data_IF_995677633899
#
_entry.id   IF_995677633899
#
_cell.length_a   1.000
_cell.length_b   1.000
_cell.length_c   1.000
_cell.angle_alpha   90.00
_cell.angle_beta   90.00
_cell.angle_gamma   90.00
#
_symmetry.space_group_name_H-M   'P 1'
#
loop_
_entity.id
_entity.type
_entity.pdbx_description
1 polymer ?
#
# COMPACT_ATOMS: atom_id res chain seq x y z
N UNK A 1 -38.66 18.43 -79.36
CA UNK A 1 -39.23 19.59 -79.19
C UNK A 1 -38.70 20.11 -78.06
N UNK A 2 -38.46 21.38 -77.76
CA UNK A 2 -38.02 22.28 -76.78
C UNK A 2 -36.83 22.23 -76.25
N UNK A 3 -35.85 22.88 -76.56
CA UNK A 3 -34.98 23.53 -76.52
C UNK A 3 -34.99 24.21 -74.89
N UNK A 4 -34.20 24.59 -74.44
CA UNK A 4 -33.03 26.02 -74.07
C UNK A 4 -32.23 25.74 -73.32
N UNK A 5 -30.71 26.31 -73.38
CA UNK A 5 -30.42 27.77 -73.13
C UNK A 5 -30.30 28.04 -71.82
N UNK A 6 -28.76 28.58 -70.94
CA UNK A 6 -28.40 29.49 -71.19
C UNK A 6 -26.53 29.41 -70.10
N UNK A 7 -25.40 29.66 -70.86
CA UNK A 7 -24.11 30.42 -70.23
C UNK A 7 -24.63 30.70 -68.45
N UNK A 8 -23.62 30.93 -67.55
CA UNK A 8 -22.77 32.17 -67.33
C UNK A 8 -21.56 31.83 -66.45
N UNK A 9 -20.63 32.30 -66.85
CA UNK A 9 -18.87 32.51 -66.70
C UNK A 9 -18.96 33.25 -65.73
N UNK A 10 -18.06 33.27 -64.96
CA UNK A 10 -17.15 34.38 -64.01
C UNK A 10 -16.43 33.94 -62.77
N UNK A 11 -15.14 33.69 -62.89
CA UNK A 11 -13.74 34.50 -62.57
C UNK A 11 -13.57 34.73 -61.08
N UNK A 12 -12.78 34.49 -60.94
CA UNK A 12 -11.97 35.54 -59.64
C UNK A 12 -12.02 34.59 -58.35
N UNK A 13 -10.68 34.19 -57.38
CA UNK A 13 -9.61 35.01 -56.63
C UNK A 13 -8.87 34.14 -56.60
N UNK A 14 -7.41 35.07 -56.60
CA UNK A 14 -6.40 34.17 -56.37
C UNK A 14 -5.76 34.27 -54.53
N UNK A 15 -5.22 33.01 -54.76
CA UNK A 15 -5.06 32.70 -53.04
C UNK A 15 -3.70 32.37 -53.17
N UNK A 16 -3.01 33.80 -52.39
CA UNK A 16 -1.51 34.02 -51.90
C UNK A 16 -1.36 32.75 -50.96
N UNK A 17 -0.59 32.42 -51.51
CA UNK A 17 0.43 31.30 -50.66
C UNK A 17 1.42 32.08 -49.52
N UNK A 18 0.57 32.02 -48.53
CA UNK A 18 1.67 32.88 -47.50
C UNK A 18 2.20 31.45 -46.46
N UNK A 19 3.51 30.98 -46.61
CA UNK A 19 4.10 30.44 -45.93
C UNK A 19 4.50 30.60 -44.44
N UNK A 20 3.30 30.87 -43.70
CA UNK A 20 3.80 31.10 -42.03
C UNK A 20 4.37 29.64 -41.37
N UNK A 21 5.45 29.91 -41.60
CA UNK A 21 6.66 28.80 -40.78
C UNK A 21 6.25 28.86 -38.86
N UNK A 22 5.47 28.26 -38.84
CA UNK A 22 4.87 28.31 -37.40
C UNK A 22 6.06 27.28 -36.72
N UNK A 23 7.08 27.56 -36.17
CA UNK A 23 8.16 27.00 -35.37
C UNK A 23 7.42 26.15 -34.33
N UNK A 24 6.98 24.99 -34.90
CA UNK A 24 6.81 24.45 -33.54
C UNK A 24 7.71 24.50 -32.52
N UNK A 25 7.63 24.91 -31.16
CA UNK A 25 8.27 25.11 -30.31
C UNK A 25 7.94 23.60 -29.40
N UNK A 26 9.20 22.57 -29.40
CA UNK A 26 8.93 21.54 -29.01
C UNK A 26 8.93 21.38 -27.56
N UNK A 27 8.62 22.17 -27.04
CA UNK A 27 8.44 21.82 -25.56
C UNK A 27 8.55 20.34 -24.99
N UNK A 28 9.89 19.98 -24.57
CA UNK A 28 10.45 18.64 -24.01
C UNK A 28 10.02 18.80 -22.29
N UNK A 29 9.03 18.41 -21.73
CA UNK A 29 9.26 18.40 -20.56
C UNK A 29 9.65 16.59 -20.21
N UNK A 30 11.36 16.23 -19.99
CA UNK A 30 11.58 15.21 -19.52
C UNK A 30 12.66 15.36 -18.21
N UNK A 31 12.70 15.94 -17.73
CA UNK A 31 13.92 16.65 -16.81
C UNK A 31 13.56 16.67 -15.56
N UNK A 32 12.38 17.18 -15.31
CA UNK A 32 11.69 16.97 -13.85
C UNK A 32 11.46 15.62 -13.44
N UNK A 33 10.73 14.41 -14.08
CA UNK A 33 10.37 12.89 -13.91
C UNK A 33 11.82 12.30 -13.38
N UNK A 34 12.50 12.45 -14.22
CA UNK A 34 14.38 11.47 -14.44
C UNK A 34 14.95 11.79 -12.47
N UNK A 35 15.03 13.31 -12.29
CA UNK A 35 15.00 13.78 -11.06
C UNK A 35 14.73 12.99 -9.89
N UNK A 36 13.20 13.32 -10.20
CA UNK A 36 12.10 12.92 -9.16
C UNK A 36 12.27 11.58 -8.74
N UNK A 37 12.82 10.16 -9.89
CA UNK A 37 12.60 9.17 -9.84
C UNK A 37 14.06 8.55 -9.31
N UNK A 38 15.10 9.23 -9.65
CA UNK A 38 16.39 9.27 -8.56
C UNK A 38 16.46 9.19 -7.49
N UNK A 39 15.74 10.94 -6.87
CA UNK A 39 15.32 11.60 -5.70
C UNK A 39 14.52 9.76 -4.76
N UNK A 40 13.65 9.92 -5.30
CA UNK A 40 12.64 8.43 -4.86
C UNK A 40 13.70 7.18 -4.61
N UNK A 41 14.02 6.80 -5.27
CA UNK A 41 15.40 5.30 -5.82
C UNK A 41 16.07 5.72 -4.25
N UNK A 42 17.05 6.92 -4.25
CA UNK A 42 17.66 6.69 -3.03
C UNK A 42 17.25 6.97 -1.99
N UNK A 43 15.99 7.58 -2.06
CA UNK A 43 15.04 7.08 -0.41
C UNK A 43 14.92 6.19 -0.10
N UNK A 44 14.41 5.68 -0.80
CA UNK A 44 13.80 3.87 -1.10
C UNK A 44 14.68 2.87 -0.54
N UNK A 45 15.93 3.40 -1.28
CA UNK A 45 17.34 2.16 -1.22
C UNK A 45 17.56 2.68 0.74
N UNK A 46 17.56 3.85 1.22
CA UNK A 46 18.24 3.98 2.38
C UNK A 46 17.00 3.81 3.60
N UNK A 47 15.81 3.56 2.79
CA UNK A 47 15.11 3.24 3.75
C UNK A 47 14.56 2.09 3.98
N UNK A 48 15.00 0.70 2.76
CA UNK A 48 15.35 -0.43 3.05
C UNK A 48 16.59 -0.76 4.17
N UNK A 49 18.06 -0.16 3.40
CA UNK A 49 18.47 -0.13 4.18
C UNK A 49 18.61 0.09 6.19
N UNK A 50 17.91 0.93 6.01
CA UNK A 50 17.85 1.74 7.61
C UNK A 50 17.10 0.34 8.38
N UNK A 51 15.70 -0.32 7.55
CA UNK A 51 14.91 -1.27 7.95
C UNK A 51 14.87 -2.68 7.40
N UNK A 52 16.15 -3.40 7.02
CA UNK A 52 16.68 -4.28 6.22
C UNK A 52 15.78 -5.43 6.89
N UNK A 53 14.79 -5.77 8.14
CA UNK A 53 14.28 -6.57 8.95
C UNK A 53 12.68 -6.57 8.06
N UNK A 54 12.07 -5.47 7.63
CA UNK A 54 10.83 -5.20 7.04
C UNK A 54 10.71 -6.04 6.01
N UNK A 55 11.24 -5.49 4.83
CA UNK A 55 10.99 -6.17 3.57
C UNK A 55 11.79 -7.96 3.65
N UNK A 56 12.84 -8.40 4.67
CA UNK A 56 12.46 -9.83 5.45
C UNK A 56 11.53 -10.33 5.58
N UNK A 57 10.30 -9.82 6.49
CA UNK A 57 9.97 -10.33 7.34
C UNK A 57 8.27 -10.17 6.59
N UNK A 58 8.32 -9.38 5.68
CA UNK A 58 7.48 -8.95 4.80
C UNK A 58 7.47 -10.49 3.64
N UNK A 59 8.10 -10.66 2.93
CA UNK A 59 8.72 -11.22 2.27
C UNK A 59 8.05 -12.96 3.34
N UNK A 60 8.51 -13.33 4.65
CA UNK A 60 8.84 -14.44 5.57
C UNK A 60 6.61 -14.48 5.68
N UNK A 61 5.87 -13.18 5.73
CA UNK A 61 4.92 -12.88 5.99
C UNK A 61 3.96 -13.59 4.85
N UNK A 62 4.17 -13.18 3.03
CA UNK A 62 3.81 -13.27 1.88
C UNK A 62 3.49 -14.99 1.55
N UNK A 63 5.21 -15.46 2.18
CA UNK A 63 5.17 -16.91 2.18
C UNK A 63 4.28 -17.76 2.92
N UNK A 64 4.22 -17.33 3.83
CA UNK A 64 3.27 -17.66 5.37
C UNK A 64 1.47 -17.46 4.54
N UNK A 65 1.31 -16.44 4.17
CA UNK A 65 0.03 -16.13 3.64
C UNK A 65 -0.23 -17.05 2.47
N UNK A 66 0.40 -17.67 1.50
CA UNK A 66 0.40 -18.18 0.47
C UNK A 66 0.86 -19.95 0.86
N UNK A 67 1.24 -20.26 1.96
CA UNK A 67 1.35 -21.51 2.12
C UNK A 67 0.66 -22.15 2.97
N UNK A 68 -0.05 -21.40 3.80
CA UNK A 68 -0.91 -21.66 5.23
C UNK A 68 -1.96 -21.78 4.85
N UNK A 69 -2.20 -20.42 4.40
CA UNK A 69 -3.74 -20.10 4.16
C UNK A 69 -4.38 -19.84 2.56
N UNK A 70 -3.10 -20.51 1.72
CA UNK A 70 -3.38 -20.72 0.22
C UNK A 70 -4.37 -21.73 0.10
N UNK A 71 -5.34 -21.73 -0.87
CA UNK A 71 -7.01 -22.41 -1.17
C UNK A 71 -7.63 -22.90 0.01
N UNK A 72 -7.63 -21.62 0.85
CA UNK A 72 -8.75 -21.35 2.23
C UNK A 72 -9.55 -20.56 2.24
N UNK A 73 -10.77 -20.63 2.49
CA UNK A 73 -11.51 -19.65 3.11
C UNK A 73 -11.61 -19.38 4.68
N UNK A 74 -11.31 -17.62 4.16
CA UNK A 74 -10.85 -16.90 5.79
C UNK A 74 -11.36 -15.92 6.07
N UNK A 75 -11.87 -15.15 7.41
CA UNK A 75 -12.36 -14.05 7.50
C UNK A 75 -11.53 -13.49 7.64
N UNK A 76 -12.15 -11.79 7.64
CA UNK A 76 -11.33 -10.37 7.54
C UNK A 76 -10.44 -10.61 8.93
N UNK A 77 -11.46 -11.26 9.96
CA UNK A 77 -10.37 -11.17 11.65
C UNK A 77 -9.44 -12.43 11.19
N UNK A 78 -9.21 -13.33 10.52
CA UNK A 78 -8.11 -14.36 10.19
C UNK A 78 -7.38 -13.55 9.25
N UNK A 79 -7.38 -12.88 8.41
CA UNK A 79 -6.25 -11.99 7.51
C UNK A 79 -5.61 -10.90 8.29
N UNK A 80 -6.38 -10.12 10.00
CA UNK A 80 -5.99 -9.05 10.42
C UNK A 80 -5.08 -9.94 11.23
N UNK A 81 -5.35 -11.03 12.04
CA UNK A 81 -4.48 -11.62 12.81
C UNK A 81 -3.53 -12.26 12.36
N UNK A 82 -3.14 -12.82 10.64
CA UNK A 82 -1.94 -13.11 10.07
C UNK A 82 -1.25 -12.15 9.70
N UNK A 83 -1.94 -10.49 9.55
CA UNK A 83 -1.07 -9.37 9.21
C UNK A 83 -0.22 -8.47 10.52
N UNK A 84 -1.19 -8.81 12.01
CA UNK A 84 -0.77 -8.65 13.36
C UNK A 84 1.00 -9.59 13.66
N UNK A 85 0.92 -10.47 13.02
CA UNK A 85 2.10 -11.10 13.25
C UNK A 85 3.40 -10.94 12.58
N UNK A 86 2.83 -9.92 11.24
CA UNK A 86 4.31 -9.02 10.81
C UNK A 86 4.62 -8.22 11.64
N UNK A 87 3.39 -7.40 12.25
CA UNK A 87 3.82 -5.99 13.20
C UNK A 87 4.21 -6.60 14.36
N UNK A 88 3.98 -8.16 14.78
CA UNK A 88 4.17 -8.10 16.15
C UNK A 88 5.72 -8.48 16.46
N UNK A 89 6.79 -8.50 14.37
CA UNK A 89 7.83 -8.84 14.63
C UNK A 89 8.48 -7.70 14.38
N UNK A 90 8.05 -6.88 13.79
CA UNK A 90 8.69 -4.90 13.80
C UNK A 90 8.78 -4.25 14.30
N UNK A 91 7.37 -4.27 15.43
CA UNK A 91 7.00 -2.96 16.28
C UNK A 91 7.98 -3.76 17.47
N UNK A 92 9.31 -3.40 17.04
CA UNK A 92 10.19 -3.14 18.42
C UNK A 92 10.60 -1.55 18.97
N UNK A 93 10.26 -0.73 17.91
CA UNK A 93 10.60 1.05 19.00
C UNK A 93 9.06 1.36 18.83
N UNK A 94 8.79 1.27 20.11
CA UNK A 94 7.41 1.31 20.58
C UNK A 94 7.36 2.03 22.13
N UNK A 95 6.89 3.19 22.69
CA UNK A 95 6.34 3.55 23.37
C UNK A 95 5.21 3.20 24.00
N UNK A 96 4.95 2.48 25.40
CA UNK A 96 3.56 2.10 25.87
C UNK A 96 3.64 2.76 27.69
N UNK A 97 2.98 3.29 27.85
CA UNK A 97 2.29 4.09 29.16
C UNK A 97 0.93 3.74 29.49
N UNK A 98 0.85 3.92 30.87
CA UNK A 98 -0.57 3.54 31.32
C UNK A 98 -1.66 4.28 30.63
N UNK A 99 -1.30 5.61 30.07
CA UNK A 99 -2.48 6.48 29.41
C UNK A 99 -2.03 7.04 27.92
N UNK A 100 -1.14 5.94 26.92
CA UNK A 100 -0.53 6.62 25.45
C UNK A 100 -0.11 5.14 24.86
N UNK A 101 -0.32 4.74 23.93
CA UNK A 101 1.12 4.41 23.00
C UNK A 101 0.89 4.84 21.74
N UNK A 102 2.65 4.93 21.46
CA UNK A 102 3.18 4.92 20.20
C UNK A 102 4.43 4.08 19.11
N UNK A 103 3.99 4.02 17.95
CA UNK A 103 5.52 3.22 17.97
C UNK A 103 5.82 3.87 16.44
N UNK A 104 7.42 4.03 16.53
CA UNK A 104 7.95 4.28 16.03
C UNK A 104 8.73 3.31 14.20
N UNK A 105 8.98 2.19 14.58
CA UNK A 105 8.64 1.01 13.56
C UNK A 105 7.68 0.88 12.99
N UNK A 106 6.27 1.21 13.53
CA UNK A 106 4.78 1.15 12.81
C UNK A 106 5.03 2.20 12.04
N UNK A 107 5.23 3.62 12.22
CA UNK A 107 5.28 4.48 11.26
C UNK A 107 6.55 4.64 10.55
N UNK A 108 7.26 4.17 10.58
CA UNK A 108 9.07 3.73 9.42
C UNK A 108 8.18 2.95 8.43
N UNK A 109 7.51 1.90 9.00
CA UNK A 109 7.18 0.80 7.95
C UNK A 109 5.73 2.02 6.98
N UNK A 110 5.00 2.50 7.49
CA UNK A 110 4.18 3.18 6.63
C UNK A 110 5.01 4.31 5.78
N UNK A 111 6.46 5.07 6.06
CA UNK A 111 6.92 6.12 5.48
C UNK A 111 7.30 5.34 4.37
N UNK A 112 8.04 4.00 4.77
CA UNK A 112 8.34 2.78 3.55
C UNK A 112 7.36 2.66 2.71
N UNK A 113 6.37 2.57 2.90
CA UNK A 113 5.35 1.49 2.05
C UNK A 113 4.42 3.20 0.96
N UNK A 114 4.94 4.74 1.63
CA UNK A 114 4.61 5.49 0.99
C UNK A 114 5.41 5.79 -0.13
N UNK A 115 7.13 5.40 0.15
CA UNK A 115 7.78 5.78 -0.21
C UNK A 115 7.71 5.04 -1.83
N UNK A 116 7.38 3.12 -1.34
CA UNK A 116 6.89 2.68 -2.50
C UNK A 116 5.96 2.61 -3.40
N UNK A 117 4.84 3.24 -2.76
CA UNK A 117 4.02 3.77 -3.38
C UNK A 117 4.40 4.41 -4.64
N UNK A 118 4.99 5.94 -4.12
CA UNK A 118 4.99 6.72 -5.18
C UNK A 118 5.90 5.94 -6.24
N UNK A 119 7.36 5.64 -5.81
CA UNK A 119 8.32 5.24 -6.41
C UNK A 119 7.87 4.47 -7.90
N UNK A 120 6.84 3.77 -7.22
CA UNK A 120 6.92 2.36 -8.44
C UNK A 120 5.36 3.37 -9.47
N UNK A 121 5.20 4.59 -9.19
CA UNK A 121 4.14 5.48 -9.49
C UNK A 121 4.67 6.04 -10.31
N UNK A 122 6.01 6.69 -10.05
CA UNK A 122 6.70 7.81 -11.19
C UNK A 122 7.31 6.86 -11.85
N UNK A 123 8.31 6.25 -11.45
CA UNK A 123 9.14 5.41 -12.11
C UNK A 123 8.90 4.36 -13.50
N UNK A 124 7.35 3.64 -13.05
CA UNK A 124 6.69 3.00 -14.23
C UNK A 124 8.12 1.84 -14.61
N UNK A 125 8.34 2.38 -15.86
CA UNK A 125 9.15 0.74 -16.71
C UNK A 125 10.14 0.74 -16.34
N UNK A 126 11.04 1.98 -15.28
CA UNK A 126 11.81 2.17 -15.09
C UNK A 126 12.63 1.49 -13.56
N UNK A 127 11.30 0.69 -13.09
CA UNK A 127 11.57 0.35 -11.79
C UNK A 127 12.48 -0.95 -11.56
N UNK A 128 13.87 -0.81 -10.99
CA UNK A 128 14.59 -1.65 -11.00
C UNK A 128 14.22 -2.84 -10.18
N UNK A 129 14.89 -3.80 -10.62
CA UNK A 129 13.70 -5.20 -10.67
C UNK A 129 13.63 -5.57 -9.17
N UNK A 130 14.83 -5.43 -8.07
CA UNK A 130 14.63 -6.06 -6.99
C UNK A 130 14.00 -4.94 -6.41
N UNK A 131 13.94 -3.68 -6.53
CA UNK A 131 13.39 -2.46 -5.49
C UNK A 131 11.85 -2.99 -6.12
N UNK A 132 11.08 -3.13 -7.49
CA UNK A 132 9.81 -3.46 -7.68
C UNK A 132 9.37 -4.87 -6.98
N UNK A 133 10.47 -5.67 -6.46
CA UNK A 133 9.82 -6.80 -5.99
C UNK A 133 10.07 -6.46 -4.03
N UNK A 134 10.81 -5.56 -3.50
CA UNK A 134 10.70 -5.50 -2.37
C UNK A 134 9.16 -4.61 -1.83
N UNK A 135 9.24 -3.86 -2.79
CA UNK A 135 7.94 -3.05 -2.83
C UNK A 135 6.98 -3.71 -2.61
N UNK A 136 6.70 -4.87 -3.70
CA UNK A 136 5.71 -5.62 -3.75
C UNK A 136 5.51 -6.62 -2.30
N UNK A 137 6.53 -6.71 -1.79
CA UNK A 137 6.35 -7.06 -0.50
C UNK A 137 5.38 -6.67 0.59
N UNK A 138 5.93 -4.97 0.74
CA UNK A 138 5.48 -4.50 1.48
C UNK A 138 4.34 -3.47 1.26
N UNK A 139 4.03 -3.67 0.05
CA UNK A 139 2.61 -3.07 -0.27
C UNK A 139 1.40 -4.60 -0.15
N UNK A 140 2.04 -5.78 -0.22
CA UNK A 140 1.05 -7.00 0.59
C UNK A 140 0.78 -7.05 1.57
N UNK A 141 1.78 -6.80 2.27
CA UNK A 141 1.64 -6.54 4.28
C UNK A 141 0.10 -5.32 4.36
N UNK A 142 0.58 -4.44 3.58
CA UNK A 142 -0.19 -2.78 3.62
C UNK A 142 -1.66 -3.52 3.15
N UNK A 143 -1.75 -4.39 2.30
CA UNK A 143 -3.26 -5.08 1.69
C UNK A 143 -3.57 -6.12 2.79
N UNK A 144 -2.99 -6.45 3.46
CA UNK A 144 -3.65 -7.28 4.79
C UNK A 144 -4.01 -6.34 6.00
N UNK A 145 -3.63 -5.04 6.04
CA UNK A 145 -4.64 -3.75 6.67
C UNK A 145 -5.42 -3.00 5.69
N UNK A 146 -5.50 -3.83 4.62
CA UNK A 146 -7.13 -3.26 3.80
C UNK A 146 -6.59 -1.56 3.33
N UNK A 147 -4.95 -1.58 3.13
CA UNK A 147 -4.47 -0.38 2.21
C UNK A 147 -4.83 0.77 3.97
N UNK A 148 -5.07 0.53 5.19
CA UNK A 148 -5.67 1.81 5.30
C UNK A 148 -4.44 2.11 6.20
N UNK A 149 -3.68 3.12 6.75
CA UNK A 149 -2.97 3.53 7.99
C UNK A 149 -3.10 3.35 9.11
N UNK A 150 -4.52 3.29 9.71
CA UNK A 150 -5.01 3.45 11.06
C UNK A 150 -5.43 1.94 11.57
N UNK A 151 -5.77 0.59 10.53
CA UNK A 151 -5.72 -0.47 10.45
C UNK A 151 -4.46 -0.76 10.41
N UNK A 152 -3.38 -0.03 10.34
CA UNK A 152 -2.06 -0.53 10.20
C UNK A 152 -1.28 -0.74 11.78
N UNK A 153 -1.35 1.01 12.21
CA UNK A 153 -1.07 1.33 13.35
C UNK A 153 -2.25 0.68 14.86
N UNK A 154 -3.50 0.08 14.52
CA UNK A 154 -4.32 -0.14 15.52
C UNK A 154 -3.59 -2.40 15.56
N UNK A 155 -3.24 -2.70 14.18
CA UNK A 155 -2.49 -3.78 14.03
C UNK A 155 -1.13 -4.36 14.67
N UNK A 156 -0.35 -3.06 14.89
CA UNK A 156 0.37 -2.90 15.54
C UNK A 156 0.04 -2.88 17.02
N UNK A 157 -0.71 -2.14 17.43
CA UNK A 157 -0.67 -1.58 19.28
C UNK A 157 -1.36 -3.36 19.66
N UNK A 158 -1.72 -4.38 19.00
CA UNK A 158 -2.73 -5.54 18.79
C UNK A 158 -2.01 -6.90 18.86
N UNK A 159 -0.39 -6.27 18.14
CA UNK A 159 0.57 -7.32 17.69
C UNK A 159 1.57 -7.39 19.26
N UNK A 160 1.16 -6.25 20.20
CA UNK A 160 2.12 -6.55 21.71
C UNK A 160 1.55 -7.48 22.25
N UNK A 161 0.11 -7.29 22.20
CA UNK A 161 -0.91 -7.85 23.28
C UNK A 161 -0.75 -9.52 23.20
N UNK A 162 -0.48 -10.04 21.76
CA UNK A 162 -0.65 -11.16 21.48
C UNK A 162 1.36 -11.56 21.87
N UNK A 163 2.15 -10.66 21.57
CA UNK A 163 3.43 -11.02 22.10
C UNK A 163 3.78 -11.54 23.85
N UNK A 164 3.08 -10.48 24.16
CA UNK A 164 2.79 -10.89 25.85
C UNK A 164 2.17 -12.01 26.58
N UNK A 165 1.30 -12.18 25.65
CA UNK A 165 0.18 -13.33 25.91
C UNK A 165 1.04 -14.78 25.64
N UNK A 166 1.95 -14.93 24.91
CA UNK A 166 2.71 -16.04 24.69
C UNK A 166 3.74 -15.90 25.24
N UNK A 167 4.01 -15.89 26.09
CA UNK A 167 5.40 -15.82 27.33
C UNK A 167 5.20 -16.57 27.79
N UNK A 168 5.95 -17.66 27.90
CA UNK A 168 5.95 -19.00 28.71
C UNK A 168 5.65 -18.69 30.19
N UNK A 169 6.57 -17.63 30.65
CA UNK A 169 6.34 -17.01 32.03
C UNK A 169 6.61 -15.50 32.24
N UNK A 170 5.56 -14.65 32.28
CA UNK A 170 5.34 -13.19 32.28
C UNK A 170 5.77 -13.08 33.16
N UNK A 171 6.53 -11.47 32.95
CA UNK A 171 7.08 -10.64 34.33
C UNK A 171 6.09 -9.65 34.79
N UNK A 172 6.33 -9.13 36.31
CA UNK A 172 5.49 -8.13 35.99
C UNK A 172 4.79 -6.91 35.66
N UNK A 173 6.39 -6.82 35.12
CA UNK A 173 6.57 -5.32 33.92
C UNK A 173 5.49 -5.93 32.66
N UNK A 174 5.88 -7.18 32.19
CA UNK A 174 4.93 -7.76 30.81
C UNK A 174 3.36 -7.60 31.47
N UNK A 175 3.09 -8.35 32.54
CA UNK A 175 1.45 -7.96 32.57
C UNK A 175 0.71 -6.91 32.88
N UNK A 176 1.46 -6.10 33.29
CA UNK A 176 1.52 -4.47 33.82
C UNK A 176 1.25 -4.10 31.86
N UNK A 177 2.03 -4.51 31.67
CA UNK A 177 1.97 -4.14 29.33
C UNK A 177 1.03 -4.55 29.27
N UNK A 178 0.54 -6.31 29.57
CA UNK A 178 -0.44 -6.19 28.45
C UNK A 178 -1.97 -6.24 29.46
N UNK A 179 -1.99 -5.46 30.56
CA UNK A 179 -3.13 -4.61 31.35
C UNK A 179 -3.36 -3.39 30.63
N UNK A 180 -2.47 -2.70 30.23
CA UNK A 180 -3.02 -1.29 29.65
C UNK A 180 -3.03 -1.67 28.26
N UNK A 181 -2.04 -2.90 26.83
CA UNK A 181 -3.24 -2.81 26.22
C UNK A 181 -4.71 -3.86 26.01
N UNK A 182 -4.94 -4.24 27.02
CA UNK A 182 -6.34 -4.56 27.23
C UNK A 182 -7.46 -3.46 27.41
N UNK A 183 -7.02 -2.52 27.51
CA UNK A 183 -7.39 -0.73 27.39
C UNK A 183 -7.32 0.27 26.47
N UNK A 184 -6.84 -0.79 25.52
CA UNK A 184 -6.59 -0.15 24.14
C UNK A 184 -7.56 0.92 23.64
N UNK A 185 -8.36 1.15 23.49
CA UNK A 185 -9.55 2.18 23.44
C UNK A 185 -9.67 3.28 24.07
N UNK A 186 -9.07 2.77 25.64
CA UNK A 186 -9.01 4.18 26.29
C UNK A 186 -7.67 4.69 26.26
N UNK A 187 -6.40 4.17 25.97
CA UNK A 187 -4.98 5.12 25.64
C UNK A 187 -5.37 5.96 24.62
N UNK A 188 -4.04 6.97 24.73
CA UNK A 188 -4.18 8.17 23.89
C UNK A 188 -3.54 7.79 23.09
N UNK A 189 -4.21 8.03 21.90
CA UNK A 189 -3.42 7.27 20.47
C UNK A 189 -2.93 8.50 19.58
N UNK A 190 -1.81 8.43 19.16
CA UNK A 190 -1.49 9.47 17.68
C UNK A 190 -2.22 9.02 16.28
N UNK A 191 -3.19 8.14 16.61
CA UNK A 191 -3.82 7.49 15.48
C UNK A 191 -5.50 7.14 15.82
N UNK A 192 -6.55 7.00 15.12
CA UNK A 192 -7.67 6.99 15.29
C UNK A 192 -7.83 5.04 15.78
N UNK A 193 -8.54 4.63 16.85
CA UNK A 193 -8.29 3.27 16.77
C UNK A 193 -9.37 2.29 15.28
N UNK A 194 -9.15 1.80 14.83
CA UNK A 194 -9.72 1.16 13.68
C UNK A 194 -9.28 -0.73 13.48
N UNK A 195 -10.35 -1.32 13.80
CA UNK A 195 -10.22 -2.77 13.12
C UNK A 195 -10.60 -2.96 11.84
N UNK A 196 -10.12 -3.89 11.66
CA UNK A 196 -10.44 -3.81 9.66
C UNK A 196 -11.71 -4.98 9.93
N UNK A 197 -12.66 -4.94 8.90
CA UNK A 197 -13.81 -5.61 8.72
C UNK A 197 -13.97 -6.20 7.06
N UNK A 198 -14.52 -7.19 6.64
CA UNK A 198 -15.07 -7.41 4.92
C UNK A 198 -14.69 -6.42 4.33
N UNK A 199 -15.89 -5.32 4.70
CA UNK A 199 -16.02 -4.31 3.64
C UNK A 199 -14.92 -3.22 3.92
N UNK A 200 -14.03 -3.27 4.63
CA UNK A 200 -12.22 -2.39 3.96
C UNK A 200 -12.21 -3.21 2.79
N UNK A 201 -11.96 -4.45 3.05
CA UNK A 201 -11.43 -5.42 2.17
C UNK A 201 -11.90 -5.05 0.42
N UNK A 202 -13.38 -5.01 0.50
CA UNK A 202 -14.11 -5.19 -0.47
C UNK A 202 -13.82 -3.93 -1.26
N UNK A 203 -13.76 -2.89 -0.42
CA UNK A 203 -13.47 -1.22 -1.13
C UNK A 203 -12.51 -1.40 -1.76
N UNK A 204 -11.44 -1.64 -1.60
CA UNK A 204 -9.77 -1.72 -2.22
C UNK A 204 -9.66 -2.96 -2.98
N UNK A 205 -11.20 -3.73 -3.54
CA UNK A 205 -10.87 -4.87 -4.28
C UNK A 205 -9.78 -6.07 -3.87
N UNK A 206 -9.75 -6.05 -2.57
CA UNK A 206 -8.94 -6.77 -2.21
C UNK A 206 -9.09 -8.01 -2.27
N UNK A 207 -10.53 -8.28 -2.24
CA UNK A 207 -10.94 -9.83 -2.40
C UNK A 207 -10.27 -10.60 -3.73
N UNK A 208 -10.62 -9.70 -4.75
CA UNK A 208 -9.81 -10.28 -5.69
C UNK A 208 -8.48 -10.82 -5.92
N UNK A 209 -7.44 -9.63 -5.16
CA UNK A 209 -6.62 -9.40 -5.46
C UNK A 209 -5.87 -10.96 -4.61
N UNK A 210 -6.35 -10.94 -3.08
CA UNK A 210 -5.78 -12.04 -2.30
C UNK A 210 -6.14 -13.15 -2.65
N UNK A 211 -7.68 -13.70 -3.63
CA UNK A 211 -7.83 -14.88 -4.38
C UNK A 211 -7.06 -14.75 -5.68
N UNK A 212 -6.28 -14.16 -6.54
CA UNK A 212 -5.56 -14.02 -7.36
C UNK A 212 -3.88 -14.35 -7.43
N UNK A 213 -3.86 -13.53 -6.10
CA UNK A 213 -2.07 -13.57 -5.14
C UNK A 213 -1.67 -15.07 -4.83
N UNK A 214 -2.88 -15.50 -3.85
CA UNK A 214 -2.37 -16.09 -2.97
C UNK A 214 -3.40 -17.40 -2.66
N UNK A 215 -4.72 -17.82 -3.71
CA UNK A 215 -5.71 -18.28 -4.12
C UNK A 215 -6.57 -18.41 -2.76
N UNK A 216 -6.62 -17.32 -1.91
CA UNK A 216 -7.39 -16.98 -0.67
C UNK A 216 -8.87 -16.63 -0.86
N UNK A 217 -9.81 -16.77 -0.54
CA UNK A 217 -11.35 -16.86 -0.30
C UNK A 217 -11.57 -15.32 0.60
N UNK A 218 -11.34 -14.64 0.65
CA UNK A 218 -12.16 -14.11 1.71
C UNK A 218 -13.52 -13.90 2.20
N UNK A 219 -14.19 -14.14 2.89
CA UNK A 219 -15.35 -14.09 3.09
C UNK A 219 -15.93 -13.39 4.67
N UNK A 220 -17.24 -12.68 4.40
CA UNK A 220 -17.51 -12.24 5.62
C UNK A 220 -17.75 -12.94 6.61
N UNK A 221 -18.12 -14.10 6.85
CA UNK A 221 -18.45 -15.05 7.81
C UNK A 221 -18.33 -16.69 7.32
N UNK A 222 -18.04 -17.33 7.75
CA UNK A 222 -17.80 -18.99 7.54
C UNK A 222 -19.39 -19.03 6.88
N UNK A 223 -19.69 -19.99 5.80
CA UNK A 223 -20.68 -20.63 5.84
C UNK A 223 -20.02 -21.94 6.27
N UNK A 224 -20.46 -22.51 7.44
CA UNK A 224 -20.81 -23.42 8.15
C UNK A 224 -21.70 -24.20 7.68
N UNK A 225 -21.88 -24.83 6.72
CA UNK A 225 -22.39 -26.22 6.27
C UNK A 225 -22.64 -27.33 6.65
#
# INVERSE_FOLDING_TARGET
MLLRTTLVLSLLSSFVVSQSQAQAQSQTPTTSSATEVEQLQQKLEQQIAANSDFVTYAKRWHNLIKEVYGEYEITAEEMAYATSNYFAVINTDYLLTPTSYSSKSVTQFLDLQQTCASYIEVAKEQVQAKLKQDCSYIQAVFAGAAFNKDIVQTLGAEALKENFLELQAPTAQDLNNLQILFDLPNLKLDFPLRYVSYQDYKMFNLIEYFKQTYNITLVEEFNRQ
#
